data_IF_176921127532
#
_entry.id   IF_176921127532
#
_cell.length_a   1.000
_cell.length_b   1.000
_cell.length_c   1.000
_cell.angle_alpha   90.00
_cell.angle_beta   90.00
_cell.angle_gamma   90.00
#
_symmetry.space_group_name_H-M   'P 1'
#
loop_
_entity.id
_entity.type
_entity.pdbx_description
1 polymer ?
#
# COMPACT_ATOMS: atom_id res chain seq x y z
N UNK A 1 25.66 -9.06 -27.14
CA UNK A 1 25.52 -8.06 -25.87
C UNK A 1 24.10 -8.26 -24.99
N UNK A 2 25.24 -8.67 -24.01
CA UNK A 2 24.16 -9.33 -22.64
C UNK A 2 23.90 -7.99 -21.57
N UNK A 3 23.11 -7.63 -21.27
CA UNK A 3 22.53 -6.69 -20.71
C UNK A 3 22.82 -6.82 -19.18
N UNK A 4 24.25 -6.26 -18.79
CA UNK A 4 24.63 -7.19 -17.02
C UNK A 4 23.41 -5.78 -16.14
N UNK A 5 22.70 -6.39 -15.80
CA UNK A 5 21.77 -5.72 -14.50
C UNK A 5 22.51 -5.83 -12.88
N UNK A 6 23.57 -5.12 -13.35
CA UNK A 6 24.21 -4.88 -12.12
C UNK A 6 24.41 -3.00 -11.49
N UNK A 7 24.09 -2.55 -10.54
CA UNK A 7 23.75 -1.11 -10.30
C UNK A 7 22.94 -0.69 -10.70
N UNK A 8 21.95 -0.94 -9.57
CA UNK A 8 21.16 -0.24 -9.09
C UNK A 8 21.19 -0.57 -7.56
N UNK A 9 22.13 -0.19 -6.44
CA UNK A 9 22.22 -0.77 -5.34
C UNK A 9 21.24 -0.96 -4.50
N UNK A 10 22.03 -2.40 -3.90
CA UNK A 10 20.63 -3.14 -3.32
C UNK A 10 19.78 -2.05 -2.50
N UNK A 11 20.33 -1.00 -1.69
CA UNK A 11 20.34 -0.24 -0.69
C UNK A 11 18.88 0.85 -1.60
N UNK A 12 19.48 1.41 -2.73
CA UNK A 12 18.70 2.18 -3.71
C UNK A 12 16.87 1.19 -3.79
N UNK A 13 17.38 0.14 -3.92
CA UNK A 13 15.86 -0.78 -4.22
C UNK A 13 15.01 -0.86 -2.79
N UNK A 14 15.78 -1.08 -1.76
CA UNK A 14 15.18 -1.05 -0.59
C UNK A 14 14.51 0.22 -0.25
N UNK A 15 15.20 1.57 -0.26
CA UNK A 15 14.51 2.83 -0.13
C UNK A 15 12.90 2.95 -0.64
N UNK A 16 12.97 2.57 -2.27
CA UNK A 16 12.31 2.88 -3.32
C UNK A 16 10.79 1.99 -2.77
N UNK A 17 11.25 0.69 -2.36
CA UNK A 17 10.05 -0.21 -1.57
C UNK A 17 9.59 0.48 -0.45
N UNK A 18 10.11 1.03 0.53
CA UNK A 18 10.14 1.72 2.04
C UNK A 18 9.06 2.60 1.37
N UNK A 19 9.49 3.87 0.45
CA UNK A 19 9.08 4.72 0.24
C UNK A 19 7.32 4.69 -0.68
N UNK A 20 7.75 3.51 -1.91
CA UNK A 20 6.04 3.24 -2.04
C UNK A 20 5.34 2.50 -1.08
N UNK A 21 5.57 1.48 -0.06
CA UNK A 21 5.03 1.63 0.74
C UNK A 21 4.41 1.99 1.59
N UNK A 22 5.43 3.22 2.08
CA UNK A 22 4.50 4.42 2.93
C UNK A 22 3.41 5.20 1.86
N UNK A 23 3.92 5.54 1.16
CA UNK A 23 2.81 5.78 0.18
C UNK A 23 1.84 5.06 -0.28
N UNK A 24 2.03 3.91 -0.36
CA UNK A 24 0.44 3.28 -0.34
C UNK A 24 -0.56 3.35 0.91
N UNK A 25 0.42 2.62 1.92
CA UNK A 25 -0.65 3.09 3.52
C UNK A 25 -1.03 4.39 3.33
N UNK A 26 -0.86 5.31 3.07
CA UNK A 26 -1.23 7.04 3.10
C UNK A 26 -2.17 7.19 1.86
N UNK A 27 -2.53 6.71 1.49
CA UNK A 27 -3.52 6.10 0.37
C UNK A 27 -4.44 5.63 0.96
N UNK A 28 -4.44 4.32 1.56
CA UNK A 28 -5.33 3.35 1.72
C UNK A 28 -5.96 4.21 3.58
N UNK A 29 -5.26 4.92 4.04
CA UNK A 29 -5.69 6.17 5.26
C UNK A 29 -6.80 7.07 4.90
N UNK A 30 -6.50 7.24 3.39
CA UNK A 30 -7.29 7.93 2.94
C UNK A 30 -8.70 7.83 2.70
N UNK A 31 -8.66 6.88 1.60
CA UNK A 31 -9.23 5.84 1.18
C UNK A 31 -10.32 5.27 2.35
N UNK A 32 -9.93 4.74 3.37
CA UNK A 32 -10.71 4.89 4.25
C UNK A 32 -11.40 5.55 4.82
N UNK A 33 -11.09 7.21 5.14
CA UNK A 33 -11.60 8.53 5.80
C UNK A 33 -12.29 8.86 4.38
N UNK A 34 -12.05 8.81 3.26
CA UNK A 34 -13.26 9.17 2.48
C UNK A 34 -14.18 8.44 2.14
N UNK A 35 -14.53 7.45 2.17
CA UNK A 35 -15.06 6.16 1.66
C UNK A 35 -16.01 5.95 3.21
N UNK A 36 -15.74 6.38 4.29
CA UNK A 36 -16.60 5.78 5.53
C UNK A 36 -16.67 4.29 5.74
N UNK A 37 -15.01 3.68 5.12
CA UNK A 37 -15.05 2.29 5.59
C UNK A 37 -15.22 1.86 6.86
N UNK A 38 -16.09 0.87 7.35
CA UNK A 38 -16.52 0.44 8.26
C UNK A 38 -15.83 -1.65 8.20
N UNK A 39 -15.70 -2.27 9.28
CA UNK A 39 -15.15 -3.76 9.64
C UNK A 39 -16.62 -4.69 9.22
N UNK A 40 -16.64 -5.27 8.22
CA UNK A 40 -18.05 -5.92 7.93
C UNK A 40 -18.04 -6.89 8.67
N UNK A 41 -17.37 -7.59 9.46
CA UNK A 41 -17.16 -8.46 10.08
C UNK A 41 -17.86 -8.04 12.02
N UNK A 42 -16.99 -6.94 12.38
CA UNK A 42 -17.87 -6.19 13.70
C UNK A 42 -18.45 -4.92 13.62
N UNK A 43 -18.55 -4.25 12.24
CA UNK A 43 -19.04 -2.80 12.67
C UNK A 43 -18.26 -1.89 13.12
N UNK A 44 -17.04 -2.01 13.31
CA UNK A 44 -15.81 -1.23 13.94
C UNK A 44 -15.36 -0.19 13.11
N UNK A 45 -15.56 0.70 12.87
CA UNK A 45 -14.57 2.03 12.36
C UNK A 45 -12.99 2.20 12.98
N UNK A 46 -12.55 1.53 13.58
CA UNK A 46 -11.14 1.19 14.05
C UNK A 46 -10.50 0.75 13.17
N UNK A 47 -9.77 0.81 12.09
CA UNK A 47 -9.43 0.06 11.29
C UNK A 47 -7.79 0.75 10.52
N UNK A 48 -6.97 -0.17 10.87
CA UNK A 48 -5.23 0.47 10.17
C UNK A 48 -5.33 -0.06 9.13
N UNK A 49 -4.59 1.17 8.21
CA UNK A 49 -4.16 1.30 6.77
C UNK A 49 -2.72 0.07 6.75
N UNK A 50 -2.41 -0.52 6.00
CA UNK A 50 -1.23 -1.40 5.56
C UNK A 50 -0.85 -1.70 4.37
N UNK A 51 -0.20 -1.99 3.68
CA UNK A 51 0.50 -2.44 2.92
C UNK A 51 1.53 -3.54 3.11
N UNK A 52 1.29 -4.06 1.57
CA UNK A 52 2.06 -5.23 1.63
C UNK A 52 2.46 -5.76 0.06
N UNK A 53 4.04 -6.19 -0.10
CA UNK A 53 4.24 -6.51 -1.56
C UNK A 53 4.04 -8.16 -1.39
N UNK A 54 3.25 -8.44 -2.45
CA UNK A 54 2.67 -10.10 -2.26
C UNK A 54 4.34 -10.75 -3.17
N UNK A 55 4.92 -10.19 -4.08
CA UNK A 55 6.29 -10.79 -4.41
C UNK A 55 7.50 -9.90 -4.86
N UNK A 56 8.52 -9.88 -5.08
CA UNK A 56 9.50 -9.11 -5.69
C UNK A 56 9.17 -8.52 -6.80
N UNK A 57 8.46 -9.30 -7.58
CA UNK A 57 8.29 -8.94 -9.05
C UNK A 57 6.37 -8.39 -9.19
N UNK A 58 5.72 -8.21 -8.21
CA UNK A 58 4.58 -7.63 -8.00
C UNK A 58 3.98 -6.26 -7.45
N UNK A 59 3.03 -5.73 -7.98
CA UNK A 59 2.81 -4.57 -7.01
C UNK A 59 2.27 -4.51 -5.65
N UNK A 60 2.74 -3.13 -5.06
CA UNK A 60 2.64 -2.93 -4.15
C UNK A 60 1.11 -3.06 -3.48
N UNK A 61 0.01 -3.70 -2.46
CA UNK A 61 -1.28 -3.90 -2.46
C UNK A 61 -1.63 -3.10 -1.31
N UNK A 62 -2.62 -2.11 -1.13
CA UNK A 62 -2.98 -1.78 -0.71
C UNK A 62 -4.19 -2.66 0.45
N UNK A 63 -4.13 -2.55 1.98
CA UNK A 63 -5.64 -2.99 2.71
C UNK A 63 -5.69 -2.32 4.19
N UNK A 64 -6.76 -2.82 4.35
CA UNK A 64 -7.39 -1.75 6.26
C UNK A 64 -7.13 -3.45 6.81
N UNK A 65 -6.99 -2.71 7.96
CA UNK A 65 -7.29 -4.23 9.25
C UNK A 65 -7.85 -4.02 10.19
N UNK A 66 -8.78 -3.97 10.45
CA UNK A 66 -9.96 -4.18 11.51
C UNK A 66 -8.69 -4.39 12.83
N UNK A 67 -8.99 -3.25 13.78
CA UNK A 67 -7.66 -3.58 14.85
C UNK A 67 -8.61 -3.88 15.76
N UNK A 68 -9.71 -3.96 16.02
CA UNK A 68 -10.49 -5.18 17.10
C UNK A 68 -10.67 -6.45 16.84
N UNK A 69 -11.19 -6.79 15.28
CA UNK A 69 -11.34 -8.51 15.12
C UNK A 69 -10.36 -9.12 14.26
N UNK A 70 -9.92 -7.85 13.64
CA UNK A 70 -8.73 -8.30 12.73
C UNK A 70 -8.66 -8.63 11.43
N UNK A 71 -10.30 -8.25 11.22
CA UNK A 71 -10.24 -8.65 10.18
C UNK A 71 -9.73 -8.07 8.82
N UNK A 72 -9.55 -8.09 7.78
CA UNK A 72 -8.54 -7.84 6.60
C UNK A 72 -9.80 -7.61 5.32
N UNK A 73 -9.52 -6.17 5.13
CA UNK A 73 -10.17 -5.89 3.46
C UNK A 73 -9.07 -5.09 2.62
N UNK A 74 -9.04 -5.54 1.42
CA UNK A 74 -8.06 -5.04 -0.01
C UNK A 74 -9.06 -3.85 -0.20
N UNK A 75 -8.13 -2.53 -0.79
CA UNK A 75 -8.26 -1.55 -0.88
C UNK A 75 -7.49 -1.69 -2.42
N UNK A 76 -8.24 -1.47 -2.96
CA UNK A 76 -7.72 -1.21 -4.67
C UNK A 76 -7.09 0.11 -4.97
N UNK A 77 -5.94 -0.14 -5.20
CA UNK A 77 -5.27 1.56 -5.60
C UNK A 77 -4.46 0.78 -6.98
N UNK A 78 -4.84 1.99 -7.95
CA UNK A 78 -4.40 2.01 -9.32
C UNK A 78 -3.27 2.83 -8.99
N UNK A 79 -2.01 2.87 -10.43
CA UNK A 79 -1.24 4.24 -10.60
C UNK A 79 -1.71 5.08 -10.39
N UNK A 80 -3.09 5.44 -10.93
CA UNK A 80 -3.58 6.80 -10.76
C UNK A 80 -3.34 7.40 -9.86
N UNK A 81 -3.85 6.72 -8.81
CA UNK A 81 -3.53 7.14 -7.24
C UNK A 81 -2.66 7.56 -6.84
N UNK A 82 -1.77 6.43 -7.32
CA UNK A 82 0.02 7.26 -6.63
C UNK A 82 0.32 7.71 -7.45
N UNK A 83 -0.23 8.09 -8.69
CA UNK A 83 0.11 9.71 -9.36
C UNK A 83 0.05 10.40 -8.87
N UNK A 84 -1.38 10.82 -8.20
CA UNK A 84 -2.19 12.00 -7.48
C UNK A 84 -1.27 12.29 -6.36
N UNK A 85 -0.52 11.11 -5.35
CA UNK A 85 0.56 11.38 -4.30
C UNK A 85 1.74 12.45 -5.08
N UNK A 86 2.27 11.94 -5.75
CA UNK A 86 3.24 12.35 -6.30
C UNK A 86 3.58 13.55 -6.74
N UNK A 87 2.37 14.17 -7.39
CA UNK A 87 1.88 15.26 -8.04
C UNK A 87 1.51 16.35 -7.33
N UNK A 88 2.20 17.67 -6.71
CA UNK A 88 1.04 18.53 -5.29
C UNK A 88 0.09 19.39 -6.21
#
# INVERSE_FOLDING_TARGET
MEFKQEMYGEDAGEEISQALHQTVKKLVSRRIDDMDIECQSCGSEELGPEAENPDEEEEVRGYCKCTECGERKNIDIDYGDLNSVLTP
#
